data_IF_562171979748
#
_entry.id   IF_562171979748
#
_cell.length_a   1.000
_cell.length_b   1.000
_cell.length_c   1.000
_cell.angle_alpha   90.00
_cell.angle_beta   90.00
_cell.angle_gamma   90.00
#
_symmetry.space_group_name_H-M   'P 1'
#
loop_
_entity.id
_entity.type
_entity.pdbx_description
1 polymer ?
#
# COMPACT_ATOMS: atom_id res chain seq x y z
N UNK A 1 9.67 -25.73 0.47
CA UNK A 1 10.99 -25.70 0.92
C UNK A 1 10.55 -24.48 2.37
N UNK A 2 9.98 -24.81 3.63
CA UNK A 2 9.47 -23.96 4.57
C UNK A 2 10.60 -22.78 4.82
N UNK A 3 10.54 -22.10 4.14
CA UNK A 3 11.84 -21.15 4.97
C UNK A 3 10.82 -19.56 5.94
N UNK A 4 10.07 -19.84 7.16
CA UNK A 4 9.64 -19.69 8.15
C UNK A 4 9.56 -19.61 9.39
N UNK A 5 11.10 -19.68 9.94
CA UNK A 5 11.67 -19.43 10.94
C UNK A 5 13.02 -18.65 11.14
N UNK A 6 12.61 -17.61 11.09
CA UNK A 6 13.75 -16.42 11.07
C UNK A 6 13.07 -14.84 11.20
N UNK A 7 12.30 -14.51 10.93
CA UNK A 7 11.15 -12.89 10.76
C UNK A 7 10.81 -12.42 11.95
N UNK A 8 11.83 -12.07 13.30
CA UNK A 8 11.28 -11.28 13.85
C UNK A 8 10.24 -9.87 13.48
N UNK A 9 9.11 -10.31 13.77
CA UNK A 9 8.23 -9.23 13.55
C UNK A 9 8.01 -8.34 14.48
N UNK A 10 7.98 -7.10 14.25
CA UNK A 10 8.07 -5.96 14.84
C UNK A 10 6.89 -5.95 15.70
N UNK A 11 6.96 -5.44 17.23
CA UNK A 11 6.34 -5.31 18.00
C UNK A 11 4.88 -4.68 18.04
N UNK A 12 5.35 -3.52 17.34
CA UNK A 12 4.01 -2.84 16.46
C UNK A 12 3.27 -3.59 15.71
N UNK A 13 3.61 -4.02 14.93
CA UNK A 13 2.86 -4.62 13.83
C UNK A 13 2.45 -6.11 14.63
N UNK A 14 3.11 -6.79 15.72
CA UNK A 14 2.98 -8.04 16.12
C UNK A 14 1.44 -7.37 17.14
N UNK A 15 1.25 -6.44 18.11
CA UNK A 15 0.41 -6.00 18.44
C UNK A 15 -0.71 -5.36 17.67
N UNK A 16 -0.64 -4.72 16.63
CA UNK A 16 -2.01 -4.94 15.44
C UNK A 16 -2.41 -5.93 15.14
N UNK A 17 -1.79 -6.98 14.40
CA UNK A 17 -1.75 -8.15 14.33
C UNK A 17 -3.32 -8.71 15.54
N UNK A 18 -2.81 -8.86 16.47
CA UNK A 18 -3.30 -9.91 17.60
C UNK A 18 -4.71 -8.84 17.97
N UNK A 19 -4.72 -6.95 17.62
CA UNK A 19 -6.03 -6.34 18.21
C UNK A 19 -7.23 -6.93 17.40
N UNK A 20 -6.26 -7.01 15.62
CA UNK A 20 -7.30 -6.43 14.62
C UNK A 20 -7.92 -8.22 14.80
N UNK A 21 -7.47 -9.26 15.09
CA UNK A 21 -8.16 -10.51 15.13
C UNK A 21 -8.80 -10.62 16.07
N UNK A 22 -8.55 -10.02 17.71
CA UNK A 22 -9.82 -10.20 18.37
C UNK A 22 -10.88 -9.39 18.04
N UNK A 23 -11.06 -8.07 16.87
CA UNK A 23 -11.39 -7.25 17.01
C UNK A 23 -12.41 -8.32 15.46
N UNK A 24 -12.14 -8.80 14.93
CA UNK A 24 -12.63 -9.69 13.81
C UNK A 24 -12.04 -8.91 12.28
N UNK A 25 -11.49 -7.69 12.68
CA UNK A 25 -11.01 -6.94 11.17
C UNK A 25 -10.04 -7.43 10.43
N UNK A 26 -10.00 -7.62 9.13
CA UNK A 26 -8.84 -7.33 8.32
C UNK A 26 -7.78 -7.04 8.49
N UNK A 27 -6.39 -6.96 8.94
CA UNK A 27 -5.19 -6.08 9.06
C UNK A 27 -4.88 -6.01 7.15
N UNK A 28 -4.17 -5.66 7.34
CA UNK A 28 -3.92 -5.20 5.48
C UNK A 28 -1.88 -4.87 5.65
N UNK A 29 -1.57 -4.75 7.29
CA UNK A 29 -0.25 -4.63 7.33
C UNK A 29 0.39 -6.20 8.17
N UNK A 30 1.68 -6.34 7.74
CA UNK A 30 2.09 -7.88 7.95
C UNK A 30 1.21 -8.78 8.38
N UNK A 31 0.50 -8.94 7.31
CA UNK A 31 -0.84 -9.80 6.93
C UNK A 31 0.30 -11.53 6.57
N UNK A 32 1.07 -10.87 5.75
CA UNK A 32 2.30 -12.52 5.26
C UNK A 32 2.74 -13.12 7.03
N UNK A 33 3.06 -12.50 8.00
CA UNK A 33 3.02 -12.73 9.27
C UNK A 33 2.08 -14.26 9.91
N UNK A 34 1.05 -14.21 9.53
CA UNK A 34 -0.12 -14.71 9.65
C UNK A 34 -0.95 -15.44 8.64
N UNK A 35 -0.54 -15.41 7.25
CA UNK A 35 -1.29 -16.15 6.39
C UNK A 35 -0.50 -17.50 5.65
N UNK A 36 -1.95 -18.35 5.89
CA UNK A 36 -1.80 -19.70 5.72
C UNK A 36 -2.49 -20.15 4.46
N UNK A 37 -1.86 -20.56 3.42
CA UNK A 37 -2.37 -21.27 2.16
C UNK A 37 -2.68 -20.33 0.81
N UNK A 38 -3.39 -20.61 0.17
CA UNK A 38 -3.54 -19.74 -1.40
C UNK A 38 -2.05 -19.62 -1.71
N UNK A 39 -1.28 -20.89 -2.01
CA UNK A 39 0.23 -20.20 -2.36
C UNK A 39 0.24 -20.25 -4.45
N UNK A 40 -0.27 -20.79 -4.55
CA UNK A 40 -0.91 -20.75 -6.21
C UNK A 40 -1.25 -19.78 -6.60
N UNK A 41 -2.59 -19.21 -5.89
CA UNK A 41 -3.47 -18.23 -6.15
C UNK A 41 -2.49 -17.33 -5.99
N UNK A 42 -1.20 -16.65 -4.73
CA UNK A 42 -0.51 -15.84 -4.58
C UNK A 42 0.62 -15.74 -5.71
N UNK A 43 1.40 -17.04 -6.18
CA UNK A 43 2.20 -17.32 -7.07
C UNK A 43 1.46 -17.11 -8.45
N UNK A 44 0.33 -17.61 -8.70
CA UNK A 44 -0.19 -16.87 -10.50
C UNK A 44 -0.08 -15.18 -10.29
N UNK A 45 -1.11 -14.43 -9.09
CA UNK A 45 -0.93 -13.20 -8.73
C UNK A 45 0.48 -12.63 -9.46
N UNK A 46 1.48 -13.05 -8.74
CA UNK A 46 2.44 -12.48 -9.05
C UNK A 46 3.37 -12.46 -10.36
N UNK A 47 3.04 -13.70 -11.20
CA UNK A 47 3.46 -14.00 -12.17
C UNK A 47 2.93 -13.03 -13.20
N UNK A 48 1.43 -12.95 -13.03
CA UNK A 48 0.55 -11.76 -13.75
C UNK A 48 1.03 -10.21 -13.03
N UNK A 49 1.99 -10.25 -12.07
CA UNK A 49 2.34 -8.73 -12.14
C UNK A 49 3.64 -8.84 -12.29
N UNK A 50 4.03 -9.57 -13.21
CA UNK A 50 5.48 -9.36 -13.49
C UNK A 50 5.68 -8.97 -14.79
N UNK A 51 4.20 -10.22 -15.94
CA UNK A 51 3.96 -9.95 -17.33
C UNK A 51 3.42 -8.47 -17.52
N UNK A 52 2.42 -7.73 -16.58
CA UNK A 52 1.97 -6.05 -16.35
C UNK A 52 3.12 -5.33 -16.98
N UNK A 53 4.21 -5.41 -16.02
CA UNK A 53 5.32 -5.12 -15.75
C UNK A 53 6.39 -5.02 -17.06
N UNK A 54 6.43 -5.93 -17.81
CA UNK A 54 6.97 -6.15 -18.44
C UNK A 54 6.90 -5.53 -19.98
N UNK A 55 5.09 -5.79 -20.25
CA UNK A 55 4.16 -5.72 -21.30
C UNK A 55 4.04 -4.07 -20.89
N UNK A 56 4.44 -3.46 -19.71
CA UNK A 56 3.89 -2.24 -20.01
C UNK A 56 1.86 -1.78 -19.95
N UNK A 57 1.16 -2.87 -19.67
CA UNK A 57 -0.32 -3.27 -19.43
C UNK A 57 -1.13 -3.05 -18.30
N UNK A 58 -2.29 -2.60 -17.98
CA UNK A 58 -3.15 -2.89 -16.91
C UNK A 58 -4.11 -3.92 -17.10
N UNK A 59 -4.69 -4.32 -16.20
CA UNK A 59 -5.67 -5.55 -15.87
C UNK A 59 -6.52 -5.38 -14.80
N UNK A 60 -7.87 -5.77 -14.94
CA UNK A 60 -8.99 -5.75 -13.71
C UNK A 60 -9.44 -7.04 -13.50
N UNK A 61 -8.91 -7.72 -12.16
CA UNK A 61 -9.20 -8.86 -12.02
C UNK A 61 -10.68 -9.09 -10.97
N UNK A 62 -11.30 -9.49 -10.79
CA UNK A 62 -12.89 -10.02 -9.69
C UNK A 62 -12.49 -11.16 -9.16
N UNK A 63 -12.46 -10.97 -7.66
CA UNK A 63 -12.06 -12.45 -6.87
C UNK A 63 -13.89 -12.27 -6.09
N UNK A 64 -14.00 -13.37 -6.42
CA UNK A 64 -15.58 -13.71 -6.08
C UNK A 64 -15.16 -15.00 -4.63
N UNK A 65 -16.05 -14.61 -3.89
CA UNK A 65 -16.09 -15.44 -2.52
C UNK A 65 -17.06 -15.44 -1.47
N UNK A 66 -17.39 -16.13 -0.42
CA UNK A 66 -18.73 -16.22 0.82
C UNK A 66 -17.88 -14.85 1.73
N UNK A 67 -19.20 -14.51 2.83
CA UNK A 67 -18.79 -13.56 3.81
C UNK A 67 -17.66 -14.50 4.08
N UNK A 68 -16.76 -13.54 4.75
CA UNK A 68 -15.43 -14.49 5.53
C UNK A 68 -14.57 -15.32 4.74
N UNK A 69 -14.67 -15.76 3.76
CA UNK A 69 -14.06 -16.56 3.09
C UNK A 69 -12.39 -16.09 2.62
N UNK A 70 -12.21 -15.21 3.49
CA UNK A 70 -10.71 -14.60 3.12
C UNK A 70 -10.38 -13.52 2.44
N UNK A 71 -11.72 -13.14 1.48
CA UNK A 71 -11.10 -12.33 0.62
C UNK A 71 -10.25 -10.96 0.39
N UNK A 72 -10.58 -10.62 1.46
CA UNK A 72 -10.06 -9.04 1.90
C UNK A 72 -8.34 -9.44 2.26
N UNK A 73 -8.08 -10.85 2.79
CA UNK A 73 -6.65 -10.87 3.53
C UNK A 73 -6.38 -11.63 2.29
N UNK A 74 -6.84 -12.25 1.33
CA UNK A 74 -5.50 -12.58 0.31
C UNK A 74 -5.62 -11.56 -0.46
N UNK A 75 -6.69 -10.88 -0.88
CA UNK A 75 -5.88 -9.23 -1.61
C UNK A 75 -4.99 -8.25 -0.66
N UNK A 76 -4.82 -8.21 0.25
CA UNK A 76 -3.74 -8.11 1.21
C UNK A 76 -2.17 -8.84 1.27
N UNK A 77 -2.53 -10.15 0.93
CA UNK A 77 -1.03 -10.87 0.56
C UNK A 77 -0.67 -10.18 -0.84
N UNK A 78 -1.62 -10.31 -1.72
CA UNK A 78 -1.42 -9.64 -3.09
C UNK A 78 -0.51 -8.15 -3.37
N UNK A 79 -1.41 -7.41 -2.29
CA UNK A 79 -1.31 -6.09 -2.41
C UNK A 79 0.31 -5.93 -1.16
N UNK A 80 0.83 -6.64 -0.60
CA UNK A 80 2.04 -7.25 -0.23
C UNK A 80 3.23 -7.67 -1.02
N UNK A 81 2.76 -8.26 -1.80
CA UNK A 81 4.05 -8.91 -2.98
C UNK A 81 3.99 -7.86 -3.84
N UNK A 82 3.26 -7.21 -4.27
CA UNK A 82 3.44 -6.34 -4.93
C UNK A 82 4.74 -5.20 -4.63
N UNK A 83 4.11 -4.47 -3.31
CA UNK A 83 5.13 -3.51 -2.99
C UNK A 83 6.30 -4.03 -2.67
N UNK A 84 6.54 -5.63 -2.64
CA UNK A 84 7.67 -6.31 -2.23
C UNK A 84 8.61 -6.32 -3.79
N UNK A 85 7.88 -6.31 -4.68
CA UNK A 85 8.16 -6.35 -6.24
C UNK A 85 8.53 -4.54 -6.89
N UNK A 86 8.21 -3.99 -6.08
CA UNK A 86 8.52 -2.49 -6.18
C UNK A 86 7.16 -1.94 -6.85
N UNK A 87 5.89 -2.17 -6.62
CA UNK A 87 4.94 -1.91 -6.98
C UNK A 87 3.82 -0.65 -6.23
N UNK A 88 3.45 0.58 -6.54
CA UNK A 88 2.22 1.02 -5.43
C UNK A 88 1.22 0.59 -5.75
N UNK A 89 0.67 0.15 -4.34
CA UNK A 89 -0.91 -0.03 -3.94
C UNK A 89 -1.54 0.66 -3.39
N UNK A 90 -3.31 0.91 -3.87
CA UNK A 90 -3.93 1.47 -2.79
C UNK A 90 -4.88 0.65 -2.27
N UNK A 91 -5.57 0.37 -1.17
CA UNK A 91 -6.72 -0.48 -0.52
C UNK A 91 -7.97 0.83 -0.23
N UNK A 92 -9.19 0.31 -1.29
CA UNK A 92 -10.36 1.41 -1.06
C UNK A 92 -11.67 0.42 -0.31
N UNK A 93 -12.23 0.22 0.76
CA UNK A 93 -13.14 0.04 0.66
C UNK A 93 -14.56 0.61 0.07
N UNK A 94 -14.95 0.39 -1.55
CA UNK A 94 -16.33 1.27 -1.44
C UNK A 94 -17.51 1.05 -0.90
N UNK A 95 -18.10 1.90 -0.99
CA UNK A 95 -19.23 1.44 -0.14
C UNK A 95 -20.51 3.19 -0.79
N UNK A 96 -21.92 2.65 -0.82
CA UNK A 96 -22.81 3.86 -1.03
C UNK A 96 -22.95 4.47 -0.44
N UNK A 97 -22.74 5.21 0.80
CA UNK A 97 -22.36 5.82 1.91
C UNK A 97 -20.66 6.99 1.91
N UNK A 98 -19.97 6.12 1.12
CA UNK A 98 -18.87 7.09 1.13
C UNK A 98 -17.86 7.25 -0.03
N UNK A 99 -17.50 6.39 -0.43
CA UNK A 99 -16.35 5.91 -1.46
C UNK A 99 -17.39 5.30 -2.80
N UNK A 100 -18.13 5.67 -3.38
CA UNK A 100 -18.51 5.89 -4.72
C UNK A 100 -18.21 5.40 -5.74
N UNK A 101 -18.26 3.88 -6.53
CA UNK A 101 -17.10 3.94 -7.49
C UNK A 101 -17.53 4.77 -9.12
N UNK A 102 -18.54 5.67 -9.16
CA UNK A 102 -19.20 6.25 -10.17
C UNK A 102 -19.18 7.55 -9.77
N UNK A 103 -18.44 7.75 -8.32
CA UNK A 103 -17.85 9.47 -8.30
C UNK A 103 -16.36 9.79 -8.34
N UNK A 104 -16.11 10.08 -9.53
CA UNK A 104 -14.43 10.28 -9.58
C UNK A 104 -13.69 11.11 -8.55
N UNK A 105 -14.34 12.24 -8.31
CA UNK A 105 -13.63 13.14 -8.21
C UNK A 105 -13.80 12.78 -6.31
N UNK A 106 -14.03 11.86 -6.12
CA UNK A 106 -14.04 11.09 -4.52
C UNK A 106 -13.25 10.24 -4.69
N UNK A 107 -13.12 9.11 -5.58
CA UNK A 107 -12.09 8.08 -5.45
C UNK A 107 -10.97 8.38 -6.11
N UNK A 108 -10.95 9.27 -7.29
CA UNK A 108 -9.36 9.16 -7.33
C UNK A 108 -8.57 10.15 -6.01
N UNK A 109 -9.19 11.27 -5.91
CA UNK A 109 -8.40 11.46 -4.48
C UNK A 109 -8.32 10.54 -3.46
N UNK A 110 -9.34 9.77 -3.13
CA UNK A 110 -9.10 8.52 -2.33
C UNK A 110 -8.28 7.72 -2.45
N UNK A 111 -7.68 7.80 -3.53
CA UNK A 111 -7.07 6.53 -4.05
C UNK A 111 -5.29 7.54 -4.07
N UNK A 112 -5.40 8.26 -4.55
CA UNK A 112 -3.77 9.00 -4.23
C UNK A 112 -3.50 9.23 -2.88
N UNK A 113 -4.53 9.69 -1.44
CA UNK A 113 -4.42 9.32 -0.10
C UNK A 113 -4.29 8.01 -0.06
N UNK A 114 -4.58 7.09 -0.74
CA UNK A 114 -4.31 5.52 0.05
C UNK A 114 -3.04 4.79 -0.54
N UNK A 115 -2.38 5.38 -1.48
CA UNK A 115 -1.11 5.14 -1.73
C UNK A 115 0.16 4.69 -0.99
N UNK A 116 0.40 3.50 -1.31
CA UNK A 116 1.31 2.65 -0.36
C UNK A 116 2.58 1.93 -1.33
N UNK A 117 3.67 2.87 -0.84
CA UNK A 117 5.19 2.09 -1.70
C UNK A 117 5.61 0.94 -0.51
N UNK A 118 6.33 0.09 -0.46
CA UNK A 118 7.46 -0.03 0.59
C UNK A 118 8.49 0.37 0.97
N UNK A 119 8.76 1.07 0.84
CA UNK A 119 9.76 2.51 0.58
C UNK A 119 8.77 3.45 2.25
N UNK A 120 7.72 3.97 2.04
CA UNK A 120 7.04 4.71 2.66
C UNK A 120 6.38 4.01 4.07
N UNK A 121 5.99 2.66 3.69
CA UNK A 121 6.05 1.42 5.22
C UNK A 121 7.17 1.46 5.79
N UNK A 122 8.35 1.29 5.27
CA UNK A 122 9.53 0.98 6.21
C UNK A 122 9.76 2.40 6.30
N UNK A 123 10.10 3.86 6.20
CA UNK A 123 10.26 4.85 6.37
C UNK A 123 9.39 5.44 7.83
N UNK A 124 7.88 4.72 7.56
CA UNK A 124 6.71 5.08 8.45
C UNK A 124 7.15 4.00 10.03
N UNK A 125 7.85 3.06 9.75
CA UNK A 125 8.00 1.53 10.84
C UNK A 125 9.16 2.24 10.96
N UNK A 126 10.63 3.37 10.66
CA UNK A 126 11.43 3.42 11.10
C UNK A 126 11.23 5.16 12.36
N UNK A 127 10.44 5.47 11.81
CA UNK A 127 9.56 6.97 12.42
C UNK A 127 8.47 6.53 13.89
N UNK A 128 7.99 5.36 13.52
CA UNK A 128 7.11 4.91 14.46
C UNK A 128 5.87 5.93 14.54
N UNK A 129 5.43 5.88 12.58
CA UNK A 129 4.45 6.65 12.12
C UNK A 129 3.62 5.65 12.04
N UNK A 130 2.05 6.25 12.00
CA UNK A 130 0.98 5.48 11.42
C UNK A 130 0.96 5.45 9.94
N UNK A 131 1.05 4.50 9.35
CA UNK A 131 0.94 4.33 7.76
C UNK A 131 -0.36 4.80 7.11
N UNK A 132 -1.37 4.72 8.00
CA UNK A 132 -3.12 5.26 7.67
C UNK A 132 -2.68 6.82 8.23
N UNK A 133 -2.46 7.60 8.54
CA UNK A 133 -2.28 9.08 8.40
C UNK A 133 -1.45 9.64 7.96
N UNK A 134 -0.20 8.73 7.10
CA UNK A 134 0.46 9.60 5.90
C UNK A 134 -0.34 9.78 4.78
N UNK A 135 -0.48 10.73 4.10
CA UNK A 135 -0.54 10.92 2.51
C UNK A 135 -0.07 10.62 1.46
N UNK A 136 -0.08 8.96 0.94
CA UNK A 136 0.31 8.44 0.28
C UNK A 136 0.95 9.56 -1.15
N UNK A 137 0.14 9.80 -1.85
CA UNK A 137 0.12 10.35 -2.94
C UNK A 137 1.51 11.58 -2.94
N UNK A 138 1.00 12.01 -1.84
CA UNK A 138 2.15 13.52 -1.36
C UNK A 138 2.96 13.01 -1.04
N UNK A 139 3.63 12.38 -0.68
CA UNK A 139 4.90 11.06 0.04
C UNK A 139 5.61 10.72 -1.19
N UNK A 140 4.88 10.39 -2.36
CA UNK A 140 5.75 9.82 -3.30
C UNK A 140 5.88 11.30 -4.03
N UNK A 141 5.39 12.24 -4.31
CA UNK A 141 5.53 12.92 -5.27
C UNK A 141 6.52 13.90 -4.46
N UNK A 142 6.82 14.86 -3.21
CA UNK A 142 7.25 14.93 -2.62
C UNK A 142 8.97 14.75 -2.73
N UNK A 143 9.33 12.80 -2.44
CA UNK A 143 10.24 12.28 -2.95
C UNK A 143 10.76 12.22 -4.28
N UNK A 144 9.91 11.69 -5.24
CA UNK A 144 9.96 12.39 -6.98
C UNK A 144 10.47 13.63 -7.15
N UNK A 145 10.17 14.94 -6.55
CA UNK A 145 10.69 15.89 -7.17
C UNK A 145 12.07 16.43 -6.30
N UNK A 146 12.15 15.91 -5.05
CA UNK A 146 13.50 15.97 -4.19
C UNK A 146 14.39 15.39 -5.16
N UNK A 147 14.53 13.77 -5.52
CA UNK A 147 15.41 12.91 -6.71
C UNK A 147 15.47 14.03 -7.88
N UNK A 148 14.72 14.52 -8.57
CA UNK A 148 15.14 14.99 -9.50
C UNK A 148 15.68 16.57 -9.31
N UNK A 149 15.29 17.40 -8.39
CA UNK A 149 16.23 18.42 -7.67
C UNK A 149 17.61 18.08 -7.58
N UNK A 150 17.72 16.45 -6.95
CA UNK A 150 19.21 16.35 -6.10
C UNK A 150 20.07 16.29 -7.86
N UNK A 151 19.44 15.06 -9.02
CA UNK A 151 19.86 15.23 -9.96
C UNK A 151 20.05 16.38 -10.41
N UNK A 152 19.79 17.77 -10.81
CA UNK A 152 19.59 19.01 -11.32
C UNK A 152 20.85 19.82 -10.82
N UNK A 153 21.44 19.16 -9.56
CA UNK A 153 22.15 19.96 -8.48
C UNK A 153 21.88 21.15 -7.97
N UNK A 154 20.77 20.97 -7.38
CA UNK A 154 19.96 21.98 -6.59
C UNK A 154 19.79 21.09 -5.24
N UNK A 155 20.39 21.71 -4.36
CA UNK A 155 20.86 21.62 -2.99
C UNK A 155 19.12 21.34 -2.25
N UNK A 156 18.88 20.81 -1.23
CA UNK A 156 17.67 20.73 -0.89
C UNK A 156 16.81 22.08 -0.01
N UNK A 157 17.44 22.90 -0.68
CA UNK A 157 17.11 24.53 0.13
C UNK A 157 16.52 25.29 -0.94
N UNK A 158 16.13 25.20 -2.03
CA UNK A 158 14.92 26.07 -3.15
C UNK A 158 13.57 25.54 -3.48
N UNK A 159 13.17 24.42 -2.68
CA UNK A 159 11.43 24.37 -2.87
C UNK A 159 11.04 25.77 -2.29
N UNK A 160 10.76 26.43 -2.99
CA UNK A 160 9.66 27.35 -2.17
C UNK A 160 8.21 27.02 -2.97
N UNK A 161 7.70 26.32 -1.94
CA UNK A 161 6.03 25.90 -1.87
C UNK A 161 5.10 26.86 -2.53
N UNK A 162 5.11 26.44 -3.61
CA UNK A 162 3.85 27.75 -4.58
C UNK A 162 2.72 28.34 -4.25
N UNK A 163 2.56 27.20 -2.97
CA UNK A 163 0.89 27.56 -2.20
C UNK A 163 0.53 28.27 -0.77
N UNK A 164 2.41 28.41 -0.69
CA UNK A 164 2.50 29.23 0.74
C UNK A 164 2.85 30.74 0.22
N UNK A 165 1.95 31.29 -0.66
CA UNK A 165 2.18 32.82 -1.04
C UNK A 165 1.06 33.65 -0.73
N UNK A 166 -0.37 33.03 -0.42
CA UNK A 166 -1.50 33.50 0.44
C UNK A 166 -1.94 33.25 2.02
N UNK A 167 -1.14 34.40 2.62
CA UNK A 167 -1.35 34.85 3.97
C UNK A 167 -0.62 35.76 4.18
N UNK A 168 -0.98 37.31 3.21
CA UNK A 168 -0.69 38.28 3.76
C UNK A 168 -1.70 38.86 4.10
#
# INVERSE_FOLDING_TARGET
>A
MNQALGTQVPRRTARGLIRSLADGTPVMEGIRYIHVGHTRWIDAQAELLEELAEDHDSDVLFVRGAYGAGKTHFLGCVQERAREAGWVTAHLECRRDKIELDRFETIYARILYKLRSRRMLEDAVEQDLDPAEIDGGRWILDRWAADILSRAGHGQGSIRRPMEVEER
#
